data_IF_903080232723
#
_entry.id   IF_903080232723
#
_cell.length_a   1.000
_cell.length_b   1.000
_cell.length_c   1.000
_cell.angle_alpha   90.00
_cell.angle_beta   90.00
_cell.angle_gamma   90.00
#
_symmetry.space_group_name_H-M   'P 1'
#
loop_
_entity.id
_entity.type
_entity.pdbx_description
1 polymer ?
#
# COMPACT_ATOMS: atom_id res chain seq x y z
N UNK A 1 -19.93 -29.77 4.90
CA UNK A 1 -20.17 -28.46 5.97
C UNK A 1 -21.37 -28.50 5.50
N UNK A 2 -22.31 -27.93 6.64
CA UNK A 2 -23.63 -27.90 6.56
C UNK A 2 -24.37 -26.74 5.51
N UNK A 3 -25.25 -26.91 4.57
CA UNK A 3 -25.39 -25.58 4.52
C UNK A 3 -26.40 -24.62 4.68
N UNK A 4 -26.81 -24.87 5.84
CA UNK A 4 -27.33 -24.34 7.51
C UNK A 4 -25.94 -23.43 7.97
N UNK A 5 -24.94 -24.33 8.05
CA UNK A 5 -24.02 -22.98 8.58
C UNK A 5 -23.29 -22.17 7.62
N UNK A 6 -23.03 -22.33 6.10
CA UNK A 6 -22.84 -21.45 5.18
C UNK A 6 -23.91 -19.91 5.53
N UNK A 7 -25.23 -20.01 5.20
CA UNK A 7 -25.95 -19.11 5.52
C UNK A 7 -25.56 -18.16 7.04
N UNK A 8 -25.93 -18.92 7.98
CA UNK A 8 -25.89 -18.43 9.09
C UNK A 8 -24.13 -17.50 9.13
N UNK A 9 -23.65 -18.00 8.65
CA UNK A 9 -22.00 -17.40 8.36
C UNK A 9 -22.20 -16.06 7.75
N UNK A 10 -22.72 -16.26 6.26
CA UNK A 10 -22.52 -14.68 5.74
C UNK A 10 -23.68 -13.77 6.53
N UNK A 11 -25.01 -13.96 7.02
CA UNK A 11 -25.23 -12.73 7.42
C UNK A 11 -24.82 -12.45 8.48
N UNK A 12 -23.95 -13.25 9.55
CA UNK A 12 -23.40 -12.74 10.72
C UNK A 12 -22.19 -11.53 10.15
N UNK A 13 -21.58 -11.75 9.32
CA UNK A 13 -20.55 -11.14 9.10
C UNK A 13 -20.70 -9.74 8.59
N UNK A 14 -21.91 -9.34 8.13
CA UNK A 14 -22.13 -7.90 7.20
C UNK A 14 -22.58 -6.91 8.07
N UNK A 15 -23.34 -7.09 9.54
CA UNK A 15 -23.67 -6.24 10.13
C UNK A 15 -22.96 -5.50 11.11
N UNK A 16 -21.89 -6.20 11.54
CA UNK A 16 -20.26 -6.00 12.31
C UNK A 16 -19.60 -5.38 11.65
N UNK A 17 -19.72 -5.02 10.02
CA UNK A 17 -18.55 -4.32 9.30
C UNK A 17 -19.32 -3.43 9.04
N UNK A 18 -20.38 -3.06 9.20
CA UNK A 18 -20.81 -1.67 8.52
C UNK A 18 -20.88 -0.49 9.55
N UNK A 19 -21.12 -0.75 11.00
CA UNK A 19 -20.26 -0.01 11.65
C UNK A 19 -19.03 -0.07 11.65
N UNK A 20 -18.22 -0.59 11.51
CA UNK A 20 -16.56 -0.40 11.73
C UNK A 20 -16.32 0.41 10.72
N UNK A 21 -16.78 0.47 9.29
CA UNK A 21 -16.93 1.98 8.04
C UNK A 21 -16.89 3.22 8.39
N UNK A 22 -17.73 3.42 9.07
CA UNK A 22 -18.68 4.59 9.33
C UNK A 22 -19.00 5.37 8.28
N UNK A 23 -19.52 4.33 7.20
CA UNK A 23 -20.10 4.46 5.99
C UNK A 23 -21.05 5.83 6.35
N UNK A 24 -22.27 6.13 7.03
CA UNK A 24 -23.04 6.91 7.31
C UNK A 24 -22.63 8.48 7.27
N UNK A 25 -21.39 8.13 8.13
CA UNK A 25 -20.27 9.72 8.45
C UNK A 25 -19.52 9.94 6.61
N UNK A 26 -19.31 8.54 6.07
CA UNK A 26 -18.96 8.59 4.71
C UNK A 26 -19.54 9.39 3.55
N UNK A 27 -21.14 9.03 3.67
CA UNK A 27 -22.64 9.33 2.59
C UNK A 27 -23.27 10.58 3.58
N UNK A 28 -22.93 11.35 4.34
CA UNK A 28 -23.06 12.58 5.14
C UNK A 28 -21.88 13.66 4.54
N UNK A 29 -20.78 13.17 4.63
CA UNK A 29 -19.36 14.11 3.73
C UNK A 29 -19.37 14.20 2.84
N UNK A 30 -19.86 12.76 1.74
CA UNK A 30 -20.13 12.86 0.43
C UNK A 30 -20.90 14.15 -0.18
N UNK A 31 -22.29 13.53 0.17
CA UNK A 31 -23.70 14.51 0.05
C UNK A 31 -22.91 16.22 0.33
N UNK A 32 -22.04 16.45 1.75
CA UNK A 32 -21.92 18.09 1.80
C UNK A 32 -20.86 18.31 0.58
N UNK A 33 -20.00 17.42 0.40
CA UNK A 33 -18.85 17.72 -0.93
C UNK A 33 -19.89 18.03 -2.29
N UNK A 34 -20.81 17.31 -2.31
CA UNK A 34 -21.58 17.30 -3.56
C UNK A 34 -22.39 18.73 -3.81
N UNK A 35 -22.72 19.28 -2.69
CA UNK A 35 -24.00 20.33 -2.45
C UNK A 35 -22.73 21.05 -2.90
N UNK A 36 -21.58 21.50 -2.56
CA UNK A 36 -20.49 22.59 -2.54
C UNK A 36 -20.15 22.42 -4.33
N UNK A 37 -19.51 21.38 -4.58
CA UNK A 37 -19.33 20.67 -6.48
C UNK A 37 -20.83 21.53 -6.82
N UNK A 38 -21.97 21.49 -6.47
CA UNK A 38 -22.70 22.21 -7.43
C UNK A 38 -23.15 23.57 -7.69
N UNK A 39 -22.32 24.69 -6.66
CA UNK A 39 -22.68 25.91 -6.26
C UNK A 39 -21.85 26.45 -7.86
N UNK A 40 -22.21 27.40 -8.04
CA UNK A 40 -22.26 28.03 -9.51
C UNK A 40 -20.89 28.48 -9.97
N UNK A 41 -20.06 29.14 -9.14
CA UNK A 41 -19.21 29.40 -9.02
C UNK A 41 -17.90 28.95 -8.20
N UNK A 42 -18.18 27.40 -8.12
CA UNK A 42 -17.14 26.01 -7.82
C UNK A 42 -15.77 25.67 -8.78
N UNK A 43 -16.53 25.75 -10.53
CA UNK A 43 -14.95 26.21 -11.01
C UNK A 43 -14.56 27.14 -11.57
N UNK A 44 -14.67 28.14 -10.97
CA UNK A 44 -13.96 29.49 -10.89
C UNK A 44 -12.74 29.15 -10.08
N UNK A 45 -12.30 28.75 -9.21
CA UNK A 45 -11.06 28.26 -8.70
C UNK A 45 -10.84 26.72 -8.77
N UNK A 46 -9.87 26.82 -10.34
CA UNK A 46 -8.92 25.34 -10.35
C UNK A 46 -8.24 24.95 -9.38
N UNK A 47 -7.82 25.63 -8.48
CA UNK A 47 -7.12 25.24 -7.52
C UNK A 47 -7.89 24.17 -6.30
N UNK A 48 -9.06 25.34 -5.64
CA UNK A 48 -9.69 24.78 -4.81
C UNK A 48 -10.61 23.42 -5.63
N UNK A 49 -10.84 23.66 -6.78
CA UNK A 49 -12.19 22.75 -7.37
C UNK A 49 -11.15 20.91 -7.40
N UNK A 50 -9.78 21.13 -8.01
CA UNK A 50 -9.06 20.11 -7.80
C UNK A 50 -8.77 19.70 -6.01
N UNK A 51 -8.70 20.19 -5.30
CA UNK A 51 -8.88 20.02 -4.05
C UNK A 51 -9.72 19.43 -3.08
N UNK A 52 -10.81 19.81 -3.56
CA UNK A 52 -11.80 19.08 -3.31
C UNK A 52 -12.54 17.71 -3.93
N UNK A 53 -12.02 17.80 -5.56
CA UNK A 53 -12.34 16.54 -6.08
C UNK A 53 -11.52 15.05 -5.27
N UNK A 54 -10.22 15.81 -5.42
CA UNK A 54 -9.12 15.08 -4.66
C UNK A 54 -9.90 13.67 -3.53
N UNK A 55 -10.66 14.63 -2.75
CA UNK A 55 -11.13 14.68 -1.37
C UNK A 55 -12.52 13.85 -1.83
N UNK A 56 -13.16 13.97 -2.71
CA UNK A 56 -14.55 13.56 -2.75
C UNK A 56 -14.41 11.80 -3.54
N UNK A 57 -13.75 11.68 -4.38
CA UNK A 57 -13.48 10.73 -5.09
C UNK A 57 -12.84 9.44 -4.80
N UNK A 58 -12.38 9.52 -3.59
CA UNK A 58 -11.71 8.26 -2.67
C UNK A 58 -12.87 7.85 -2.10
N UNK A 59 -13.90 8.78 -1.24
CA UNK A 59 -15.16 8.70 -0.80
C UNK A 59 -16.17 7.64 -1.35
N UNK A 60 -16.56 8.54 -2.51
CA UNK A 60 -17.33 7.87 -3.51
C UNK A 60 -17.20 6.45 -4.14
N UNK A 61 -15.66 6.12 -4.35
CA UNK A 61 -15.02 4.88 -4.60
C UNK A 61 -14.94 3.71 -3.52
N UNK A 62 -14.79 4.52 -2.67
CA UNK A 62 -15.39 3.75 -1.32
C UNK A 62 -16.46 3.14 -1.54
N UNK A 63 -17.23 4.22 -1.31
CA UNK A 63 -18.93 4.05 -1.09
C UNK A 63 -19.40 2.86 -2.62
N UNK A 64 -18.73 2.82 -3.36
CA UNK A 64 -19.11 2.00 -4.76
C UNK A 64 -18.73 1.04 -4.46
N UNK A 65 -17.44 0.51 -3.95
CA UNK A 65 -17.03 -0.63 -3.73
C UNK A 65 -17.73 -1.68 -2.58
N UNK A 66 -18.19 -0.90 -1.72
CA UNK A 66 -19.05 -1.48 -0.77
C UNK A 66 -20.37 -2.11 -0.90
N UNK A 67 -20.68 -0.93 -1.98
CA UNK A 67 -22.22 -1.30 -2.45
C UNK A 67 -22.49 -2.45 -3.62
N UNK A 68 -20.98 -2.82 -3.74
CA UNK A 68 -20.91 -3.84 -5.10
C UNK A 68 -20.89 -4.91 -4.05
N UNK A 69 -19.77 -4.90 -3.05
CA UNK A 69 -19.42 -5.77 -1.85
C UNK A 69 -21.13 -6.65 -1.21
N UNK A 70 -22.01 -5.72 -1.09
CA UNK A 70 -23.43 -5.85 -0.89
C UNK A 70 -24.47 -6.47 -1.86
N UNK A 71 -23.77 -5.86 -2.64
CA UNK A 71 -24.70 -6.85 -3.73
C UNK A 71 -24.55 -8.00 -4.77
N UNK A 72 -23.55 -8.22 -4.41
CA UNK A 72 -22.77 -9.47 -4.82
C UNK A 72 -23.25 -10.47 -3.50
N UNK A 73 -22.99 -10.21 -2.09
CA UNK A 73 -23.61 -11.29 -1.31
C UNK A 73 -25.17 -11.58 -1.15
N UNK A 74 -25.39 -10.31 -1.63
CA UNK A 74 -27.31 -10.81 -1.63
C UNK A 74 -27.52 -11.54 -3.37
N UNK A 75 -26.51 -11.62 -4.20
CA UNK A 75 -26.67 -12.48 -5.11
C UNK A 75 -26.56 -13.86 -4.89
N UNK A 76 -25.09 -13.86 -3.62
CA UNK A 76 -24.53 -15.63 -3.19
C UNK A 76 -25.96 -15.97 -2.79
N UNK A 77 -26.78 -15.12 -1.66
CA UNK A 77 -27.88 -15.50 -0.80
C UNK A 77 -29.38 -16.34 -2.02
N UNK A 78 -29.26 -15.08 -2.65
CA UNK A 78 -30.32 -15.73 -3.59
C UNK A 78 -29.73 -16.92 -4.47
N UNK A 79 -28.92 -17.19 -5.02
CA UNK A 79 -28.24 -18.54 -5.47
C UNK A 79 -28.27 -19.79 -4.46
N UNK A 80 -27.79 -19.38 -3.13
CA UNK A 80 -28.15 -20.97 -2.46
C UNK A 80 -29.32 -20.69 -1.71
N UNK A 81 -30.62 -20.05 -1.86
CA UNK A 81 -31.96 -20.50 -2.01
C UNK A 81 -32.28 -20.95 -3.03
N UNK A 82 -31.84 -20.68 -4.22
CA UNK A 82 -32.35 -21.62 -5.70
C UNK A 82 -31.57 -22.83 -5.91
N UNK A 83 -30.47 -23.33 -5.16
CA UNK A 83 -29.66 -24.18 -5.16
C UNK A 83 -30.52 -25.32 -4.10
N UNK A 84 -31.15 -25.07 -3.06
CA UNK A 84 -31.95 -25.17 -2.02
C UNK A 84 -33.36 -25.57 -2.43
N UNK A 85 -34.00 -24.92 -3.49
CA UNK A 85 -35.15 -24.81 -3.52
C UNK A 85 -35.45 -26.06 -4.71
N UNK A 86 -34.13 -26.28 -5.77
CA UNK A 86 -34.15 -26.88 -7.06
C UNK A 86 -32.94 -28.47 -6.49
N UNK A 87 -32.97 -28.48 -5.39
CA UNK A 87 -32.24 -29.74 -5.06
C UNK A 87 -30.80 -29.61 -6.01
N UNK A 88 -30.27 -28.89 -6.44
CA UNK A 88 -29.44 -28.70 -7.52
C UNK A 88 -27.79 -28.42 -6.29
N UNK A 89 -26.96 -29.47 -6.62
CA UNK A 89 -25.43 -29.73 -5.93
C UNK A 89 -24.71 -28.52 -6.67
N UNK A 90 -24.71 -28.18 -8.00
CA UNK A 90 -23.78 -28.01 -9.40
C UNK A 90 -24.22 -26.42 -8.64
N UNK A 91 -25.12 -25.68 -8.95
CA UNK A 91 -25.46 -24.60 -8.23
C UNK A 91 -24.99 -23.77 -7.26
N UNK A 92 -25.08 -25.41 -6.03
CA UNK A 92 -24.93 -24.70 -4.56
C UNK A 92 -23.28 -24.77 -4.55
N UNK A 93 -22.15 -25.35 -5.48
CA UNK A 93 -21.13 -25.63 -5.47
C UNK A 93 -20.39 -24.33 -5.91
N UNK A 94 -21.11 -23.67 -7.14
CA UNK A 94 -20.78 -22.64 -7.63
C UNK A 94 -21.13 -21.70 -6.59
N UNK A 95 -22.28 -21.43 -5.95
CA UNK A 95 -22.31 -20.18 -4.87
C UNK A 95 -21.64 -20.38 -3.36
N UNK A 96 -21.29 -21.75 -3.26
CA UNK A 96 -19.99 -21.48 -2.29
C UNK A 96 -18.47 -21.01 -2.50
N UNK A 97 -18.24 -21.34 -3.81
CA UNK A 97 -16.79 -20.65 -4.49
C UNK A 97 -16.79 -19.45 -4.36
N UNK A 98 -18.54 -18.84 -5.13
CA UNK A 98 -18.21 -16.97 -5.22
C UNK A 98 -18.45 -16.51 -3.97
N UNK A 99 -18.52 -17.45 -2.66
CA UNK A 99 -18.71 -16.76 -1.77
C UNK A 99 -17.11 -16.69 -1.08
N UNK A 100 -16.51 -17.69 -1.31
CA UNK A 100 -15.09 -17.47 -0.82
C UNK A 100 -14.01 -16.81 -1.61
N UNK A 101 -14.59 -16.51 -2.84
CA UNK A 101 -14.21 -15.04 -3.72
C UNK A 101 -14.81 -13.41 -3.05
N UNK A 102 -15.67 -13.42 -2.39
CA UNK A 102 -16.56 -11.88 -2.00
C UNK A 102 -15.47 -12.16 -0.73
N UNK A 103 -15.79 -12.80 -0.24
CA UNK A 103 -14.55 -13.34 1.21
C UNK A 103 -13.36 -12.46 1.11
N UNK A 104 -12.29 -12.91 0.52
CA UNK A 104 -11.43 -12.33 -0.11
C UNK A 104 -11.81 -11.08 -0.73
N UNK A 105 -12.62 -10.46 -1.32
CA UNK A 105 -12.54 -9.27 -1.56
C UNK A 105 -12.84 -8.07 -0.80
N UNK A 106 -13.89 -8.94 0.62
CA UNK A 106 -14.11 -8.30 1.93
C UNK A 106 -12.74 -7.70 2.86
N UNK A 107 -12.15 -8.79 2.30
CA UNK A 107 -11.11 -8.56 3.11
C UNK A 107 -9.49 -7.58 2.59
N UNK A 108 -9.69 -7.87 1.30
CA UNK A 108 -8.94 -6.80 0.34
C UNK A 108 -9.88 -5.42 0.78
N UNK A 109 -10.98 -5.11 0.96
CA UNK A 109 -11.66 -3.78 1.01
C UNK A 109 -11.69 -3.36 2.96
N UNK A 110 -11.72 -4.52 3.24
CA UNK A 110 -11.56 -3.58 5.17
C UNK A 110 -9.72 -3.41 4.99
N UNK A 111 -8.56 -4.04 4.75
CA UNK A 111 -7.43 -3.40 4.70
C UNK A 111 -6.93 -2.44 4.30
N UNK A 112 -7.91 -1.77 2.48
CA UNK A 112 -8.23 -0.32 2.28
C UNK A 112 -8.63 1.01 2.66
N UNK A 113 -9.69 0.16 4.17
CA UNK A 113 -10.66 0.90 4.58
C UNK A 113 -8.94 1.10 6.05
N UNK A 114 -8.14 0.99 6.44
CA UNK A 114 -6.78 1.06 7.35
C UNK A 114 -6.19 1.98 6.76
N UNK A 115 -5.99 2.55 5.71
CA UNK A 115 -5.02 3.23 4.73
C UNK A 115 -5.94 4.88 4.86
N UNK A 116 -6.39 5.09 5.73
CA UNK A 116 -6.46 6.85 5.89
C UNK A 116 -5.50 8.00 5.88
N UNK A 117 -4.23 7.66 5.85
CA UNK A 117 -3.37 8.86 6.00
C UNK A 117 -3.57 9.67 4.90
N UNK A 118 -3.22 10.51 4.83
CA UNK A 118 -3.30 11.67 4.07
C UNK A 118 -2.49 11.36 2.63
N UNK A 119 -1.78 11.08 2.78
CA UNK A 119 -0.28 10.42 1.61
C UNK A 119 -0.70 9.12 1.12
N UNK A 120 -1.82 8.04 1.98
CA UNK A 120 -1.62 6.81 1.92
C UNK A 120 -2.00 5.92 0.34
N UNK A 121 -2.80 7.08 -0.27
CA UNK A 121 -3.28 6.96 -1.75
C UNK A 121 -2.35 7.04 -2.68
N UNK A 122 -0.69 7.67 -2.17
CA UNK A 122 0.05 7.83 -3.45
C UNK A 122 0.78 7.04 -3.92
N UNK A 123 1.33 7.39 -5.20
CA UNK A 123 2.33 6.58 -5.25
C UNK A 123 4.18 6.76 -4.70
N UNK A 124 4.66 5.84 -4.96
CA UNK A 124 5.97 5.73 -3.42
C UNK A 124 7.11 5.17 -4.45
N UNK A 125 8.47 5.53 -3.77
CA UNK A 125 9.34 5.22 -3.94
C UNK A 125 9.87 4.14 -2.89
N UNK A 126 10.55 3.12 -3.40
CA UNK A 126 10.85 1.91 -2.54
C UNK A 126 12.23 2.21 -2.67
N UNK A 127 13.46 2.11 -1.56
CA UNK A 127 14.41 1.64 -1.49
C UNK A 127 15.11 0.67 -0.43
N UNK A 128 15.99 -0.21 -1.07
CA UNK A 128 16.49 -1.38 -0.52
C UNK A 128 18.08 -1.33 -0.55
N UNK A 129 18.46 -1.42 0.84
CA UNK A 129 19.91 -1.28 1.10
C UNK A 129 20.47 -2.58 1.85
N UNK A 130 21.37 -2.99 1.32
CA UNK A 130 22.09 -4.54 1.55
C UNK A 130 22.27 -4.08 2.92
N UNK A 131 22.23 -4.53 4.20
CA UNK A 131 22.98 -4.33 5.66
C UNK A 131 24.05 -4.42 5.45
N UNK A 132 24.58 -4.47 6.86
CA UNK A 132 26.34 -5.00 7.14
C UNK A 132 26.50 -6.76 6.77
N UNK A 133 27.10 -7.48 6.39
CA UNK A 133 27.09 -8.97 6.09
C UNK A 133 27.62 -9.06 4.65
N UNK A 134 28.25 -8.45 4.03
CA UNK A 134 29.12 -8.28 2.39
C UNK A 134 27.69 -9.12 1.70
N UNK A 135 28.83 -10.07 0.80
CA UNK A 135 27.92 -10.43 -0.60
C UNK A 135 26.45 -11.35 0.92
N UNK A 136 26.44 -11.93 1.31
CA UNK A 136 24.74 -12.70 1.82
C UNK A 136 23.94 -11.59 2.37
N UNK A 137 24.32 -10.14 2.87
CA UNK A 137 23.64 -9.02 2.54
C UNK A 137 22.88 -8.72 1.72
N UNK A 138 23.65 -8.54 0.53
CA UNK A 138 23.08 -8.10 -1.00
C UNK A 138 22.62 -9.44 -1.68
N UNK A 139 23.08 -10.20 -1.65
CA UNK A 139 21.94 -11.52 -2.04
C UNK A 139 20.54 -11.41 -1.29
N UNK A 140 20.45 -11.28 -0.16
CA UNK A 140 19.19 -11.01 0.56
C UNK A 140 18.33 -10.10 0.08
N UNK A 141 19.14 -8.39 0.13
CA UNK A 141 18.38 -7.61 -0.60
C UNK A 141 17.87 -7.66 -2.08
N UNK A 142 18.14 -8.50 -2.59
CA UNK A 142 18.23 -9.22 -4.16
C UNK A 142 16.80 -10.22 -3.77
N UNK A 143 16.76 -11.09 -2.82
CA UNK A 143 14.99 -11.40 -2.80
C UNK A 143 14.61 -11.13 -2.12
N UNK A 144 14.76 -9.69 -1.39
CA UNK A 144 13.35 -8.74 -1.02
C UNK A 144 13.13 -8.45 -2.12
N UNK A 145 14.03 -7.51 -3.07
CA UNK A 145 13.69 -7.06 -4.16
C UNK A 145 12.22 -7.50 -5.28
N UNK A 146 13.20 -8.56 -5.20
CA UNK A 146 12.07 -10.01 -6.46
C UNK A 146 10.75 -10.14 -5.69
N UNK A 147 10.68 -10.42 -3.95
CA UNK A 147 9.36 -10.55 -3.19
C UNK A 147 8.36 -9.46 -3.69
N UNK A 148 9.19 -8.13 -3.59
CA UNK A 148 8.14 -6.65 -3.84
C UNK A 148 7.70 -6.81 -5.14
N UNK A 149 8.74 -7.10 -6.19
CA UNK A 149 8.67 -6.95 -7.40
C UNK A 149 7.26 -7.29 -7.63
N UNK A 150 7.35 -8.94 -7.38
CA UNK A 150 6.17 -10.15 -7.79
C UNK A 150 4.65 -9.67 -6.61
N UNK A 151 4.83 -9.02 -5.77
CA UNK A 151 4.14 -8.15 -4.55
C UNK A 151 3.41 -7.39 -5.69
N UNK A 152 4.03 -6.57 -5.84
CA UNK A 152 3.19 -5.26 -6.72
C UNK A 152 2.79 -5.83 -8.07
N UNK A 153 3.38 -6.79 -9.07
CA UNK A 153 2.84 -7.37 -10.04
C UNK A 153 1.47 -7.69 -9.59
N UNK A 154 0.78 -8.40 -8.80
CA UNK A 154 -0.20 -9.65 -7.99
C UNK A 154 -1.18 -8.61 -7.94
N UNK A 155 -0.42 -7.21 -7.65
CA UNK A 155 -1.29 -6.33 -6.94
C UNK A 155 -1.80 -5.27 -8.35
N UNK A 156 -0.98 -5.29 -9.30
CA UNK A 156 -1.39 -4.57 -10.62
C UNK A 156 -0.96 -3.11 -10.70
N UNK A 157 -0.03 -2.86 -10.12
CA UNK A 157 1.13 -1.82 -9.49
C UNK A 157 2.47 -1.66 -10.51
N UNK A 158 1.95 -0.29 -11.32
CA UNK A 158 3.64 -0.41 -12.06
C UNK A 158 5.42 0.05 -11.62
N UNK A 159 5.97 -0.61 -12.15
CA UNK A 159 6.76 -0.68 -11.27
C UNK A 159 8.52 -0.35 -12.29
N UNK A 160 8.83 1.21 -12.11
CA UNK A 160 10.21 1.65 -12.39
C UNK A 160 11.15 1.37 -12.00
N UNK A 161 12.97 0.55 -12.56
CA UNK A 161 13.92 1.33 -11.51
C UNK A 161 14.66 2.13 -11.85
N UNK A 162 14.83 2.80 -10.59
CA UNK A 162 15.33 4.15 -10.75
C UNK A 162 16.61 4.12 -10.83
N UNK A 163 17.55 3.34 -9.68
CA UNK A 163 18.55 3.29 -9.48
C UNK A 163 18.94 2.12 -9.26
N UNK A 164 20.10 1.70 -9.51
CA UNK A 164 20.71 -0.26 -8.68
C UNK A 164 22.32 0.22 -8.93
N UNK A 165 22.54 -0.29 -7.43
CA UNK A 165 24.04 -0.46 -6.96
C UNK A 165 23.95 -2.50 -7.26
N UNK A 166 24.77 -2.97 -7.82
CA UNK A 166 25.09 -4.30 -7.97
C UNK A 166 26.28 -4.53 -6.63
N UNK A 167 25.82 -5.90 -6.11
CA UNK A 167 26.93 -6.50 -4.94
C UNK A 167 28.57 -6.77 -5.66
N UNK A 168 29.29 -6.40 -4.87
CA UNK A 168 30.66 -7.21 -5.32
C UNK A 168 30.70 -8.21 -5.97
N UNK A 169 30.52 -9.45 -5.47
CA UNK A 169 30.10 -11.06 -5.88
C UNK A 169 28.85 -11.28 -6.12
N UNK A 170 27.63 -10.96 -5.44
CA UNK A 170 26.36 -10.90 -5.66
C UNK A 170 25.33 -10.38 -4.96
N UNK A 171 23.81 -10.04 -5.87
CA UNK A 171 23.42 -9.61 -5.15
C UNK A 171 23.44 -7.68 -5.58
N UNK A 172 22.39 -7.10 -4.94
CA UNK A 172 22.28 -5.60 -4.82
C UNK A 172 22.88 -5.04 -3.63
N UNK A 173 23.43 -4.14 -3.90
CA UNK A 173 23.75 -3.32 -2.84
C UNK A 173 22.56 -2.38 -2.51
N UNK A 174 22.58 -1.54 -3.07
CA UNK A 174 21.20 -1.01 -3.08
C UNK A 174 20.36 -0.90 -4.78
N UNK A 175 18.79 -0.42 -3.98
CA UNK A 175 17.98 -0.23 -5.81
C UNK A 175 16.85 0.51 -5.11
N UNK A 176 16.50 1.31 -5.89
CA UNK A 176 15.25 2.52 -5.79
C UNK A 176 14.61 2.10 -6.60
N UNK A 177 13.37 2.04 -6.36
CA UNK A 177 12.33 1.84 -7.55
C UNK A 177 11.01 2.51 -7.38
N UNK A 178 10.43 3.38 -8.31
CA UNK A 178 9.19 3.92 -8.19
C UNK A 178 8.35 2.74 -8.67
N UNK A 179 6.90 2.99 -7.54
CA UNK A 179 6.04 2.01 -7.72
C UNK A 179 4.47 2.69 -8.16
N UNK A 180 3.78 2.58 -9.17
CA UNK A 180 2.78 3.62 -9.49
C UNK A 180 1.79 2.65 -9.46
N UNK A 181 0.84 3.50 -8.24
CA UNK A 181 -0.48 2.33 -8.21
C UNK A 181 -1.47 3.46 -7.13
N UNK A 182 -2.51 3.12 -7.16
CA UNK A 182 -3.36 3.49 -6.28
C UNK A 182 -3.11 2.80 -4.81
N UNK A 183 -2.74 3.98 -3.75
CA UNK A 183 -2.79 3.30 -2.46
C UNK A 183 -1.16 2.46 -2.26
N UNK A 184 0.02 2.60 -2.96
CA UNK A 184 1.00 2.22 -3.22
C UNK A 184 1.58 2.25 -1.86
N UNK A 185 2.09 3.51 -1.67
CA UNK A 185 2.79 4.13 -0.29
C UNK A 185 1.83 3.63 1.17
N UNK A 186 0.49 3.57 0.94
CA UNK A 186 -0.17 3.20 2.21
C UNK A 186 0.18 1.26 2.82
N UNK A 187 0.63 1.07 1.46
CA UNK A 187 0.62 -0.65 1.15
C UNK A 187 2.10 -0.59 2.24
N UNK A 188 2.90 -0.08 1.21
CA UNK A 188 4.54 -0.06 1.37
C UNK A 188 4.93 0.55 2.64
N UNK A 189 4.61 1.58 2.91
CA UNK A 189 4.98 2.03 4.64
C UNK A 189 5.06 1.27 5.59
N UNK A 190 4.04 0.55 5.64
CA UNK A 190 4.13 -0.73 7.12
C UNK A 190 5.30 -1.64 6.59
N UNK A 191 6.31 -1.65 5.66
CA UNK A 191 7.49 -2.62 5.57
C UNK A 191 8.84 -1.75 5.91
N UNK A 192 8.25 -0.54 6.37
CA UNK A 192 9.51 0.43 6.26
C UNK A 192 10.29 -0.62 7.98
N UNK A 193 11.63 -0.84 7.65
CA UNK A 193 12.41 -1.02 8.37
C UNK A 193 13.71 -2.12 7.96
N UNK A 194 14.28 -2.82 9.18
CA UNK A 194 14.86 -3.85 8.77
C UNK A 194 14.57 -5.05 8.90
N UNK A 195 14.75 -6.06 7.54
CA UNK A 195 14.39 -7.37 7.51
C UNK A 195 15.51 -8.10 7.52
N UNK A 196 15.35 -9.08 8.73
CA UNK A 196 16.15 -10.32 8.55
C UNK A 196 16.01 -11.54 8.31
N UNK A 197 17.06 -12.14 7.97
CA UNK A 197 17.25 -13.24 7.29
C UNK A 197 17.62 -14.35 8.00
N UNK A 198 17.57 -15.78 8.48
CA UNK A 198 18.13 -16.22 9.26
C UNK A 198 18.39 -17.78 8.31
N UNK A 199 19.44 -18.10 7.40
CA UNK A 199 19.10 -19.54 6.28
C UNK A 199 20.93 -20.15 6.44
N UNK A 200 21.01 -21.29 5.90
CA UNK A 200 22.28 -21.95 5.64
C UNK A 200 22.61 -20.79 4.34
N UNK A 201 24.02 -20.26 4.66
CA UNK A 201 24.80 -20.09 3.95
C UNK A 201 24.95 -20.65 1.99
N UNK A 202 24.53 -20.07 1.23
CA UNK A 202 24.93 -20.46 0.06
C UNK A 202 26.33 -20.56 -0.28
N UNK A 203 27.37 -19.24 0.31
CA UNK A 203 27.84 -18.57 -0.11
C UNK A 203 29.29 -19.54 1.19
N UNK A 204 29.12 -20.00 1.88
CA UNK A 204 29.89 -20.48 3.20
C UNK A 204 30.05 -22.01 2.55
N UNK A 205 31.33 -22.67 2.26
CA UNK A 205 31.62 -23.92 1.98
C UNK A 205 31.56 -24.78 3.16
N UNK A 206 31.58 -24.27 4.29
CA UNK A 206 31.22 -25.01 5.99
C UNK A 206 29.80 -25.61 5.93
N UNK A 207 28.83 -24.87 5.14
CA UNK A 207 27.16 -25.00 5.28
C UNK A 207 26.45 -24.11 6.49
N UNK A 208 27.06 -23.31 7.42
CA UNK A 208 26.77 -22.78 8.23
C UNK A 208 25.75 -21.76 8.34
N UNK A 209 24.71 -21.95 9.59
CA UNK A 209 23.81 -20.54 9.44
C UNK A 209 24.37 -19.43 9.63
N UNK A 210 23.74 -18.60 8.92
CA UNK A 210 24.28 -16.66 8.55
C UNK A 210 23.40 -15.99 9.15
N UNK A 211 23.64 -14.67 9.46
CA UNK A 211 22.47 -14.68 9.76
C UNK A 211 22.33 -12.82 8.89
N UNK A 212 21.76 -12.56 8.04
CA UNK A 212 21.79 -11.15 7.13
C UNK A 212 20.49 -10.43 7.20
N UNK A 213 20.59 -9.20 7.24
CA UNK A 213 20.25 -7.90 7.22
C UNK A 213 20.07 -6.99 5.69
N UNK A 214 18.73 -6.53 5.73
CA UNK A 214 18.60 -5.48 4.59
C UNK A 214 17.98 -4.25 4.99
N UNK A 215 17.74 -3.54 4.65
CA UNK A 215 16.88 -2.18 4.85
C UNK A 215 15.93 -1.61 3.85
N UNK A 216 14.44 -1.68 4.14
CA UNK A 216 13.63 -1.08 3.01
C UNK A 216 12.96 0.25 3.57
N UNK A 217 13.25 1.06 2.86
CA UNK A 217 12.39 2.75 3.42
C UNK A 217 11.27 2.81 1.87
N UNK A 218 10.59 3.35 2.63
CA UNK A 218 9.19 3.74 1.67
C UNK A 218 8.65 5.62 1.81
N UNK A 219 8.78 5.91 0.51
CA UNK A 219 8.54 7.22 0.18
C UNK A 219 7.57 7.64 -0.75
N UNK A 220 6.50 8.36 -0.16
CA UNK A 220 5.37 8.83 -0.75
C UNK A 220 5.74 9.69 -1.99
N UNK A 221 5.42 9.97 -3.13
CA UNK A 221 5.58 10.43 -3.87
C UNK A 221 4.47 11.95 -3.69
N UNK A 222 4.89 13.44 -3.43
CA UNK A 222 4.78 14.27 -3.63
C UNK A 222 4.61 14.79 -4.28
N UNK A 223 2.94 15.95 -4.53
CA UNK A 223 2.76 16.69 -5.33
C UNK A 223 3.23 17.80 -5.36
N UNK A 224 4.49 18.48 -6.73
CA UNK A 224 4.42 19.64 -6.68
C UNK A 224 3.76 21.29 -6.19
N UNK A 225 2.41 20.73 -5.44
CA UNK A 225 1.86 21.64 -4.49
C UNK A 225 2.05 22.15 -3.67
N UNK A 226 3.64 21.61 -2.92
CA UNK A 226 3.76 21.80 -1.83
C UNK A 226 4.79 22.75 -1.57
N UNK A 227 4.41 24.24 -1.59
CA UNK A 227 5.58 25.15 -1.90
C UNK A 227 5.75 25.21 -0.33
N UNK A 228 7.17 25.11 0.40
CA UNK A 228 7.84 25.46 1.12
C UNK A 228 8.59 26.45 1.17
N UNK A 229 8.56 27.65 1.95
CA UNK A 229 9.74 28.65 2.04
C UNK A 229 10.55 28.73 2.85
N UNK A 230 11.38 28.50 2.60
CA UNK A 230 12.66 28.23 3.98
C UNK A 230 13.05 29.64 3.87
N UNK A 231 13.03 30.04 4.92
CA UNK A 231 13.77 31.33 5.62
C UNK A 231 15.15 31.40 5.85
N UNK A 232 15.99 32.38 5.89
CA UNK A 232 17.29 31.82 6.37
C UNK A 232 17.69 31.58 8.08
N UNK A 233 16.57 31.75 8.59
CA UNK A 233 16.20 32.08 9.79
C UNK A 233 16.32 30.04 10.60
N UNK A 234 15.83 29.49 9.71
CA UNK A 234 15.02 28.19 9.72
C UNK A 234 16.16 27.17 9.13
N UNK A 235 18.06 27.95 8.87
CA UNK A 235 18.80 27.54 8.31
C UNK A 235 19.94 27.37 9.30
N UNK A 236 20.25 26.37 9.68
CA UNK A 236 22.01 26.27 10.45
C UNK A 236 22.72 26.05 9.71
N UNK A 237 23.83 26.42 9.46
CA UNK A 237 24.78 26.53 8.38
C UNK A 237 26.40 25.98 9.39
N UNK A 238 26.49 24.64 9.40
CA UNK A 238 27.85 24.35 9.87
C UNK A 238 29.00 23.90 9.23
N UNK A 239 30.15 24.77 8.94
CA UNK A 239 31.40 24.09 8.55
C UNK A 239 32.70 23.12 9.07
N UNK A 240 32.28 22.13 8.47
CA UNK A 240 33.78 21.03 8.89
C UNK A 240 34.75 20.68 8.09
N UNK A 241 35.82 20.44 8.28
CA UNK A 241 36.55 19.69 7.60
C UNK A 241 36.67 18.45 7.73
N UNK A 242 36.68 17.99 6.27
CA UNK A 242 36.60 16.17 6.53
C UNK A 242 38.27 15.62 6.79
N UNK A 243 38.40 14.72 7.34
CA UNK A 243 39.23 14.51 8.19
C UNK A 243 40.97 13.68 7.04
N UNK A 244 40.43 14.29 6.16
CA UNK A 244 41.91 13.70 4.87
C UNK A 244 42.42 15.07 4.57
N UNK A 245 43.95 14.89 4.18
CA UNK A 245 44.77 15.53 3.61
C UNK A 245 44.49 16.94 2.68
N UNK A 246 43.25 17.15 1.79
CA UNK A 246 42.81 17.64 1.62
C UNK A 246 41.79 18.47 1.86
N UNK A 247 41.47 20.42 2.25
CA UNK A 247 40.90 20.71 2.73
C UNK A 247 39.96 20.92 1.83
N UNK A 248 38.32 20.18 2.22
CA UNK A 248 37.36 20.73 1.52
C UNK A 248 36.44 20.66 2.61
N UNK A 249 35.76 22.21 2.39
CA UNK A 249 34.89 22.43 3.29
C UNK A 249 33.75 22.64 2.45
N UNK A 250 33.02 21.16 3.94
CA UNK A 250 31.73 20.90 3.39
C UNK A 250 30.61 21.41 4.03
N UNK A 251 29.63 22.23 3.70
CA UNK A 251 28.64 22.89 4.31
C UNK A 251 27.31 21.86 4.44
N UNK A 252 27.36 21.28 5.60
CA UNK A 252 26.01 20.67 6.10
C UNK A 252 24.80 22.00 5.88
N UNK A 253 23.92 21.78 6.14
CA UNK A 253 22.88 22.28 6.32
C UNK A 253 21.84 21.48 7.05
N UNK A 254 21.06 21.51 8.51
CA UNK A 254 20.37 21.42 9.48
C UNK A 254 19.18 21.99 9.54
N UNK A 255 18.28 21.19 9.20
CA UNK A 255 16.61 22.18 9.03
C UNK A 255 16.48 21.82 10.43
N UNK A 256 16.02 22.90 11.18
CA UNK A 256 15.17 22.66 12.58
C UNK A 256 13.37 22.91 12.42
#
# INVERSE_FOLDING_TARGET
ISRRSTRLSCIAVFPSSGAIFDLDGIQQRVAELDERMSAPDFWDDQNAARALMAEVNPLKHRMEAFSALKSRLEDIDAAIELAQEADDDDLGREAVEEFARWQKSLADFELLTLLNGPQDQASCYVTIHAGAGGTEACDWASMLLRMYIRWCERRGFSVTYLESTDGDDAGIRSVTLKVDGEYAYGYLKNERGIHRLVRISPFDSAGKRHTSFASLDATPEVSDSINIEILAKDLKVDTYRSGGKKTTEDLIAEFR
#
